data_IF_848217323810
#
_entry.id   IF_848217323810
#
_cell.length_a   1.000
_cell.length_b   1.000
_cell.length_c   1.000
_cell.angle_alpha   90.00
_cell.angle_beta   90.00
_cell.angle_gamma   90.00
#
_symmetry.space_group_name_H-M   'P 1'
#
loop_
_entity.id
_entity.type
_entity.pdbx_description
1 polymer ?
#
# COMPACT_ATOMS: atom_id res chain seq x y z
N UNK A 1 -3.10 -13.51 -0.88
CA UNK A 1 -2.24 -13.57 -2.27
C UNK A 1 -2.16 -15.26 -2.59
N UNK A 2 -1.54 -16.21 -1.49
CA UNK A 2 -0.92 -17.96 -2.50
C UNK A 2 -2.60 -17.96 -2.69
N UNK A 3 -3.55 -17.97 -1.94
CA UNK A 3 -4.86 -18.30 -2.39
C UNK A 3 -5.02 -17.81 -4.27
N UNK A 4 -5.17 -16.57 -3.99
CA UNK A 4 -5.24 -15.69 -5.55
C UNK A 4 -4.63 -16.57 -6.88
N UNK A 5 -2.97 -16.72 -6.23
CA UNK A 5 -2.24 -17.66 -7.51
C UNK A 5 -2.46 -18.81 -7.65
N UNK A 6 -2.97 -19.45 -6.48
CA UNK A 6 -3.14 -21.10 -7.09
C UNK A 6 -4.64 -21.13 -8.26
N UNK A 7 -5.75 -20.25 -7.67
CA UNK A 7 -6.55 -19.79 -8.91
C UNK A 7 -6.40 -19.25 -10.04
N UNK A 8 -5.57 -18.22 -9.78
CA UNK A 8 -4.94 -17.90 -11.70
C UNK A 8 -4.22 -18.93 -11.86
N UNK A 9 -3.98 -19.78 -11.36
CA UNK A 9 -2.73 -20.99 -12.22
C UNK A 9 -3.52 -21.99 -12.56
N UNK A 10 -5.15 -22.33 -12.10
CA UNK A 10 -6.00 -22.65 -12.12
C UNK A 10 -6.54 -22.54 -13.38
N UNK A 11 -7.06 -21.19 -13.31
CA UNK A 11 -7.92 -20.19 -14.23
C UNK A 11 -6.80 -20.39 -16.08
N UNK A 12 -5.61 -20.67 -15.93
CA UNK A 12 -4.80 -20.81 -16.60
C UNK A 12 -4.80 -22.04 -17.30
N UNK A 13 -4.89 -22.90 -16.53
CA UNK A 13 -5.11 -24.32 -17.30
C UNK A 13 -6.46 -24.93 -17.67
N UNK A 14 -7.50 -23.69 -17.48
CA UNK A 14 -9.14 -23.93 -17.83
C UNK A 14 -9.49 -23.70 -19.49
N UNK A 15 -10.49 -24.12 -20.40
CA UNK A 15 -10.80 -23.40 -20.93
C UNK A 15 -11.45 -21.85 -21.37
N UNK A 16 -11.48 -21.38 -20.31
CA UNK A 16 -12.10 -19.77 -20.23
C UNK A 16 -10.73 -19.13 -19.42
N UNK A 17 -9.72 -18.59 -19.93
CA UNK A 17 -8.16 -17.84 -19.62
C UNK A 17 -9.39 -16.35 -19.41
N UNK A 18 -9.88 -15.69 -19.53
CA UNK A 18 -10.87 -14.80 -19.02
C UNK A 18 -10.62 -14.68 -17.20
N UNK A 19 -11.04 -15.97 -17.36
CA UNK A 19 -11.47 -15.99 -15.34
C UNK A 19 -9.49 -15.88 -15.24
N UNK A 20 -8.47 -15.96 -15.68
CA UNK A 20 -7.02 -15.68 -14.88
C UNK A 20 -7.14 -13.73 -15.01
N UNK A 21 -7.65 -12.99 -15.81
CA UNK A 21 -7.86 -11.56 -15.89
C UNK A 21 -8.08 -11.46 -15.00
N UNK A 22 -9.50 -11.92 -14.22
CA UNK A 22 -10.32 -11.57 -13.33
C UNK A 22 -9.54 -11.47 -11.90
N UNK A 23 -8.64 -12.86 -11.61
CA UNK A 23 -8.00 -13.05 -10.90
C UNK A 23 -6.50 -12.35 -10.15
N UNK A 24 -5.96 -11.48 -11.66
CA UNK A 24 -4.99 -10.76 -11.77
C UNK A 24 -5.56 -9.40 -11.31
N UNK A 25 -6.77 -8.74 -11.88
CA UNK A 25 -7.04 -7.51 -11.41
C UNK A 25 -7.36 -7.56 -10.02
N UNK A 26 -8.04 -8.87 -9.40
CA UNK A 26 -8.23 -8.69 -7.74
C UNK A 26 -6.69 -8.65 -7.02
N UNK A 27 -5.82 -9.89 -7.53
CA UNK A 27 -4.96 -9.89 -6.63
C UNK A 27 -4.32 -7.94 -6.81
N UNK A 28 -4.18 -7.47 -8.03
CA UNK A 28 -3.93 -5.98 -8.21
C UNK A 28 -4.89 -5.17 -6.88
N UNK A 29 -5.87 -5.33 -6.88
CA UNK A 29 -6.91 -4.40 -6.26
C UNK A 29 -6.60 -4.81 -4.33
N UNK A 30 -6.61 -5.80 -3.98
CA UNK A 30 -6.07 -6.60 -2.74
C UNK A 30 -5.38 -5.98 -2.45
N UNK A 31 -3.76 -6.35 -3.18
CA UNK A 31 -2.64 -5.46 -2.46
C UNK A 31 -2.65 -3.73 -2.49
N UNK A 32 -3.09 -3.74 -3.20
CA UNK A 32 -3.76 -2.09 -2.87
C UNK A 32 -4.53 -1.85 -1.87
N UNK A 33 -5.46 -2.07 -1.35
CA UNK A 33 -5.75 -2.22 0.11
C UNK A 33 -5.06 -2.53 1.17
N UNK A 34 -4.42 -3.65 1.06
CA UNK A 34 -3.75 -4.11 1.81
C UNK A 34 -2.40 -2.80 2.34
N UNK A 35 -2.09 -1.84 1.35
CA UNK A 35 -0.68 -0.76 1.38
C UNK A 35 -1.93 0.24 2.50
N UNK A 36 -2.79 0.46 1.34
CA UNK A 36 -3.35 1.52 2.62
C UNK A 36 -3.92 1.18 3.82
N UNK A 37 -4.38 -0.12 3.97
CA UNK A 37 -4.46 -0.08 5.30
C UNK A 37 -3.52 -0.30 6.76
N UNK A 38 -2.27 -0.28 5.96
CA UNK A 38 -1.15 -0.72 6.41
C UNK A 38 -0.64 0.76 7.04
N UNK A 39 -0.84 1.96 6.03
CA UNK A 39 -0.24 3.14 6.31
C UNK A 39 -0.83 3.80 7.36
N UNK A 40 -2.62 3.33 7.71
CA UNK A 40 -3.53 4.19 8.10
C UNK A 40 -3.25 3.27 9.48
N UNK A 41 -3.31 1.90 9.40
CA UNK A 41 -2.58 1.36 10.66
C UNK A 41 -1.05 1.79 11.60
N UNK A 42 0.04 2.13 10.99
CA UNK A 42 1.17 2.58 11.08
C UNK A 42 0.97 3.70 11.93
N UNK A 43 -0.09 4.94 11.64
CA UNK A 43 -0.17 6.30 11.78
C UNK A 43 -0.97 5.79 13.22
N UNK A 44 -2.23 4.60 13.08
CA UNK A 44 -3.84 4.74 14.31
C UNK A 44 -2.56 4.12 15.46
N UNK A 45 -1.47 3.18 15.61
CA UNK A 45 -0.63 2.55 16.43
C UNK A 45 0.35 3.39 16.80
N UNK A 46 0.84 4.32 15.91
CA UNK A 46 1.72 4.92 17.01
C UNK A 46 1.39 6.31 17.80
N UNK A 47 0.21 6.75 17.14
CA UNK A 47 -0.16 8.22 18.06
C UNK A 47 -1.14 7.55 18.91
N UNK A 48 -2.41 6.88 18.00
CA UNK A 48 -3.92 7.08 19.23
C UNK A 48 -3.36 6.46 20.43
N UNK A 49 -2.40 5.54 20.62
CA UNK A 49 -2.23 5.57 22.52
C UNK A 49 -1.56 6.48 23.34
N UNK A 50 -0.82 7.38 22.19
CA UNK A 50 -0.25 8.62 23.52
C UNK A 50 -1.33 9.48 23.31
N UNK A 51 -2.47 9.69 22.49
CA UNK A 51 -3.69 10.87 22.99
C UNK A 51 -4.79 10.54 23.78
N UNK A 52 -4.26 11.04 24.73
CA UNK A 52 -5.53 11.02 26.18
C UNK A 52 -6.88 11.08 25.91
N UNK A 53 -7.13 12.00 25.10
CA UNK A 53 -8.80 12.50 25.16
C UNK A 53 -9.58 12.18 23.68
N UNK A 54 -10.92 12.19 24.03
CA UNK A 54 -11.77 11.78 23.00
C UNK A 54 -11.28 12.58 21.70
N UNK A 55 -11.05 13.60 21.88
CA UNK A 55 -11.55 14.30 20.48
C UNK A 55 -10.53 14.55 19.75
N UNK A 56 -9.31 14.76 20.52
CA UNK A 56 -7.99 14.46 19.39
C UNK A 56 -7.73 12.88 18.90
N UNK A 57 -8.26 11.57 19.79
CA UNK A 57 -8.75 10.62 18.64
C UNK A 57 -9.66 10.63 17.48
N UNK A 58 -10.73 10.94 17.75
CA UNK A 58 -11.20 11.22 16.75
C UNK A 58 -11.39 12.57 15.92
N UNK A 59 -10.43 13.42 16.09
CA UNK A 59 -9.67 14.06 14.74
C UNK A 59 -8.83 13.46 14.30
N UNK A 60 -7.72 12.24 15.08
CA UNK A 60 -6.70 11.67 13.95
C UNK A 60 -7.45 10.52 13.26
N UNK A 61 -8.61 10.36 13.72
CA UNK A 61 -9.69 8.74 12.57
C UNK A 61 -10.29 9.92 11.52
N UNK A 62 -11.11 10.93 11.85
CA UNK A 62 -11.55 11.58 11.06
C UNK A 62 -10.83 12.18 9.90
N UNK A 63 -9.76 13.24 10.16
CA UNK A 63 -8.95 14.22 9.52
C UNK A 63 -7.81 14.10 9.18
N UNK A 64 -7.17 13.24 9.73
CA UNK A 64 -5.36 12.73 9.03
C UNK A 64 -5.84 11.51 8.81
N UNK A 65 -6.43 10.25 9.16
CA UNK A 65 -6.63 9.31 8.77
C UNK A 65 -7.84 8.76 7.47
N UNK A 66 -9.15 9.42 7.94
CA UNK A 66 -9.67 9.04 6.91
C UNK A 66 -10.32 10.08 5.49
N UNK A 67 -9.43 11.24 5.45
CA UNK A 67 -8.85 12.13 4.80
C UNK A 67 -8.40 11.57 3.51
N UNK A 68 -7.28 10.53 4.03
CA UNK A 68 -6.46 10.24 2.75
C UNK A 68 -7.17 8.78 2.10
N UNK A 69 -7.49 8.96 0.67
CA UNK A 69 -8.05 8.08 -0.18
C UNK A 69 -6.73 7.53 -0.99
N UNK A 70 -5.69 6.82 -0.21
CA UNK A 70 -5.08 6.38 -1.33
C UNK A 70 -3.56 6.07 -0.44
N UNK A 71 -2.63 5.36 -1.48
CA UNK A 71 -1.42 5.27 -0.84
C UNK A 71 -0.12 5.92 -1.18
N UNK A 72 -0.22 6.94 -2.54
CA UNK A 72 1.07 7.60 -2.81
C UNK A 72 1.78 8.35 -2.13
N UNK A 73 2.89 8.03 -2.16
CA UNK A 73 4.29 8.46 -1.07
C UNK A 73 3.94 9.60 -0.62
N UNK A 74 4.02 10.94 -1.66
CA UNK A 74 4.37 12.14 -1.60
C UNK A 74 2.90 13.33 -1.12
N UNK A 75 1.14 12.17 -2.12
CA UNK A 75 -0.10 12.98 -1.79
C UNK A 75 -0.42 12.47 -0.69
N UNK A 76 0.15 11.81 0.15
CA UNK A 76 -0.90 10.25 1.14
C UNK A 76 -0.19 10.41 1.89
N UNK A 77 0.97 9.22 1.68
CA UNK A 77 1.49 8.78 2.91
C UNK A 77 2.25 9.89 3.79
N UNK A 78 2.96 10.80 3.10
CA UNK A 78 3.95 11.64 3.54
C UNK A 78 3.25 12.91 4.52
N UNK A 79 2.40 13.40 3.86
CA UNK A 79 1.57 14.20 4.50
C UNK A 79 0.97 14.10 5.78
N UNK A 80 -0.09 12.47 5.63
CA UNK A 80 -0.44 12.07 7.02
C UNK A 80 0.40 11.48 8.16
N UNK A 81 1.51 10.97 7.61
CA UNK A 81 2.61 10.59 8.59
C UNK A 81 2.71 11.45 9.16
N UNK A 82 3.28 13.02 8.53
CA UNK A 82 3.96 14.35 8.83
C UNK A 82 3.14 15.12 9.86
N UNK A 83 1.70 15.14 9.60
CA UNK A 83 0.66 15.66 10.35
C UNK A 83 0.65 14.88 11.76
N UNK A 84 0.69 13.52 11.70
CA UNK A 84 0.98 12.74 12.98
C UNK A 84 1.83 12.40 13.60
N UNK A 85 3.27 13.01 13.23
CA UNK A 85 5.05 12.73 13.84
C UNK A 85 5.19 13.98 14.14
N UNK A 86 4.93 15.58 13.52
CA UNK A 86 5.66 16.63 12.84
C UNK A 86 6.24 16.28 12.31
N UNK A 87 7.25 17.41 11.64
CA UNK A 87 7.83 17.77 10.88
C UNK A 87 9.22 17.49 10.68
N UNK A 88 10.00 17.50 11.76
CA UNK A 88 11.29 16.61 12.27
C UNK A 88 11.22 15.80 12.79
N UNK A 89 10.44 14.84 12.87
CA UNK A 89 10.43 13.52 12.81
C UNK A 89 10.45 12.84 11.67
N UNK A 90 9.31 13.10 10.57
CA UNK A 90 9.23 12.92 9.58
C UNK A 90 10.67 12.86 8.74
N UNK A 91 11.28 14.18 8.70
CA UNK A 91 12.25 14.07 8.27
C UNK A 91 13.39 13.38 8.94
N UNK A 92 13.76 12.92 10.29
CA UNK A 92 14.69 11.69 10.22
C UNK A 92 14.21 10.75 9.76
N UNK A 93 13.15 10.16 9.79
CA UNK A 93 12.53 8.85 8.86
C UNK A 93 12.99 8.70 7.31
N UNK A 94 12.60 10.39 7.27
CA UNK A 94 13.20 9.74 5.53
C UNK A 94 14.72 9.86 5.58
N UNK A 95 15.72 10.74 5.94
CA UNK A 95 17.01 10.42 6.11
C UNK A 95 17.71 8.91 6.17
N UNK A 96 17.11 8.42 7.26
CA UNK A 96 16.85 7.01 7.66
C UNK A 96 16.78 5.86 6.49
N UNK A 97 15.94 5.90 5.67
CA UNK A 97 15.46 5.57 4.67
C UNK A 97 16.17 5.65 3.19
N UNK A 98 16.23 7.34 2.98
CA UNK A 98 17.76 7.45 2.04
C UNK A 98 18.98 6.99 2.66
N UNK A 99 19.34 7.09 3.89
CA UNK A 99 21.16 6.13 3.90
C UNK A 99 20.99 4.63 3.72
N UNK A 100 19.61 4.42 3.95
CA UNK A 100 19.28 2.52 3.57
C UNK A 100 19.54 2.25 2.22
N UNK A 101 19.22 3.47 0.89
CA UNK A 101 18.74 3.17 -0.33
C UNK A 101 17.49 2.32 -0.64
N UNK A 102 16.21 2.81 0.99
CA UNK A 102 15.30 1.94 0.56
C UNK A 102 14.12 3.13 0.04
N UNK A 103 14.08 4.21 0.65
CA UNK A 103 13.56 5.18 0.04
C UNK A 103 12.86 5.56 -1.65
N UNK A 104 14.26 5.09 -1.90
CA UNK A 104 14.10 4.83 -4.06
C UNK A 104 13.36 3.84 -4.08
N UNK A 105 13.27 2.63 -3.66
CA UNK A 105 12.62 1.93 -3.62
C UNK A 105 11.16 1.60 -3.85
N UNK A 106 10.81 2.16 -2.22
CA UNK A 106 9.61 2.56 -1.52
C UNK A 106 9.01 3.24 -2.35
N UNK A 107 9.17 4.59 -2.63
CA UNK A 107 8.47 5.27 -3.75
C UNK A 107 8.43 4.54 -5.27
N UNK A 108 9.21 4.15 -5.85
CA UNK A 108 8.88 3.56 -7.09
C UNK A 108 8.20 2.43 -7.04
N UNK A 109 8.08 1.56 -6.03
CA UNK A 109 7.08 0.53 -5.68
C UNK A 109 5.16 0.71 -5.71
N UNK A 110 5.77 1.94 -5.05
CA UNK A 110 4.09 2.80 -5.04
C UNK A 110 3.77 3.41 -6.24
N UNK A 111 4.63 3.70 -7.01
CA UNK A 111 4.06 4.35 -8.58
C UNK A 111 3.77 3.69 -9.14
N UNK A 112 5.07 2.47 -9.35
CA UNK A 112 4.26 1.04 -9.84
C UNK A 112 3.06 0.20 -9.98
N UNK A 113 2.70 0.16 -8.53
CA UNK A 113 1.35 -0.57 -7.95
C UNK A 113 0.33 0.50 -8.14
N UNK A 114 0.58 2.11 -8.18
CA UNK A 114 -0.68 2.96 -8.55
C UNK A 114 -1.58 3.26 -9.82
N UNK A 115 -0.30 2.59 -10.49
CA UNK A 115 -0.36 2.90 -12.19
C UNK A 115 -1.32 1.05 -12.39
N UNK A 116 -0.70 0.22 -11.87
CA UNK A 116 -1.63 -0.79 -12.03
C UNK A 116 -2.69 -1.29 -11.42
N UNK A 117 -3.00 -0.65 -10.24
CA UNK A 117 -4.52 -0.03 -9.97
C UNK A 117 -5.44 0.73 -10.88
N UNK A 118 -4.86 2.34 -10.98
CA UNK A 118 -5.63 2.57 -12.06
C UNK A 118 -6.12 1.84 -13.31
N UNK A 119 -4.94 1.75 -13.79
CA UNK A 119 -5.51 0.35 -14.98
C UNK A 119 -6.48 -0.30 -14.42
N UNK A 120 -6.57 -1.51 -13.31
CA UNK A 120 -7.58 -2.52 -13.17
C UNK A 120 -8.67 -1.43 -12.66
N UNK A 121 -8.74 -0.49 -11.79
CA UNK A 121 -10.00 -0.37 -11.29
C UNK A 121 -10.85 0.49 -12.98
N UNK A 122 -10.25 1.27 -13.14
CA UNK A 122 -10.85 2.17 -14.09
C UNK A 122 -11.12 1.62 -15.66
N UNK A 123 -10.52 0.33 -16.31
CA UNK A 123 -11.34 -0.47 -17.16
C UNK A 123 -12.18 -2.20 -17.49
N UNK A 124 -12.87 -1.90 -17.76
CA UNK A 124 -13.66 -3.54 -18.07
C UNK A 124 -12.82 -4.33 -18.73
N UNK A 125 -13.17 -5.73 -18.07
CA UNK A 125 -12.85 -6.55 -18.79
C UNK A 125 -13.72 -6.87 -19.91
N UNK A 126 -13.50 -6.60 -20.89
CA UNK A 126 -13.99 -6.21 -22.13
C UNK A 126 -12.68 -6.60 -23.39
N UNK A 127 -13.21 -7.57 -23.97
CA UNK A 127 -12.05 -7.62 -24.96
C UNK A 127 -11.03 -9.02 -24.46
N UNK A 128 -9.82 -9.61 -25.36
CA UNK A 128 -9.67 -10.42 -25.45
C UNK A 128 -8.07 -10.14 -25.15
N UNK A 129 -7.34 -8.63 -24.59
CA UNK A 129 -5.77 -8.14 -25.07
C UNK A 129 -5.36 -7.09 -23.99
N UNK A 130 -6.78 -7.36 -22.82
CA UNK A 130 -5.87 -6.99 -21.40
C UNK A 130 -5.10 -7.87 -20.60
N UNK A 131 -4.41 -7.31 -19.93
CA UNK A 131 -3.55 -8.06 -19.37
C UNK A 131 -3.19 -7.35 -17.61
N UNK A 132 -3.34 -7.93 -16.87
CA UNK A 132 -2.58 -7.20 -15.51
C UNK A 132 -2.17 -7.81 -15.16
N UNK A 133 -0.87 -7.49 -13.97
CA UNK A 133 0.30 -8.44 -13.46
C UNK A 133 -0.48 -9.70 -12.58
N UNK A 134 0.71 -10.60 -13.20
CA UNK A 134 -0.11 -11.92 -12.09
C UNK A 134 0.05 -11.64 -10.54
N UNK A 135 -0.94 -12.63 -10.10
CA UNK A 135 -0.91 -12.83 -8.63
C UNK A 135 0.69 -12.90 -7.92
N UNK A 136 1.40 -13.79 -8.96
CA UNK A 136 3.02 -13.91 -8.27
C UNK A 136 3.54 -12.42 -8.66
N UNK A 137 3.32 -11.90 -9.31
CA UNK A 137 4.36 -10.20 -9.81
C UNK A 137 3.84 -9.75 -8.30
N UNK A 138 2.52 -9.59 -8.20
CA UNK A 138 1.93 -9.01 -6.82
C UNK A 138 2.85 -9.55 -5.35
N UNK A 139 3.04 -10.25 -5.66
CA UNK A 139 3.49 -11.19 -4.43
C UNK A 139 5.09 -10.76 -4.09
N UNK A 140 5.81 -10.76 -5.61
CA UNK A 140 7.28 -10.50 -5.36
C UNK A 140 7.24 -8.50 -4.85
N UNK A 141 6.28 -8.04 -5.72
CA UNK A 141 6.20 -6.83 -4.97
C UNK A 141 5.79 -6.32 -3.47
N UNK A 142 4.99 -7.35 -2.82
CA UNK A 142 4.82 -7.30 -1.27
C UNK A 142 6.03 -8.02 -0.44
N UNK A 143 6.47 -8.74 -1.26
CA UNK A 143 7.47 -9.07 -0.76
C UNK A 143 8.94 -8.50 -0.21
N UNK A 144 8.78 -7.24 -1.14
CA UNK A 144 9.95 -5.99 -1.30
C UNK A 144 9.32 -5.06 -0.90
N UNK A 145 8.11 -4.46 -0.48
CA UNK A 145 7.56 -3.83 -0.04
C UNK A 145 7.36 -3.73 2.11
N UNK A 146 6.94 -4.96 1.84
CA UNK A 146 6.85 -5.59 3.34
C UNK A 146 7.55 -5.02 4.05
N UNK A 147 9.23 -5.82 4.15
CA UNK A 147 9.91 -5.62 4.74
C UNK A 147 10.37 -3.28 5.18
N UNK A 148 10.05 -2.99 4.19
CA UNK A 148 10.39 -1.21 4.52
C UNK A 148 9.62 -0.96 5.05
N UNK A 149 8.41 -1.32 4.97
CA UNK A 149 7.16 -0.45 5.81
C UNK A 149 7.61 -1.09 7.12
N UNK A 150 8.04 -2.61 7.39
CA UNK A 150 8.23 -3.11 9.03
C UNK A 150 9.19 -1.91 9.45
N UNK A 151 10.40 -1.76 8.67
CA UNK A 151 11.33 -0.60 9.04
C UNK A 151 10.60 0.28 9.19
N UNK A 152 10.06 1.19 8.72
CA UNK A 152 9.09 2.45 8.86
C UNK A 152 8.31 2.45 10.02
N UNK A 153 7.74 1.19 10.36
CA UNK A 153 7.15 1.03 11.71
C UNK A 153 7.94 1.09 12.55
N UNK A 154 8.69 0.06 12.49
CA UNK A 154 10.08 -0.01 13.94
C UNK A 154 10.51 1.74 13.92
N UNK A 155 11.06 2.12 13.38
CA UNK A 155 11.79 3.55 13.41
C UNK A 155 10.43 4.41 13.99
N UNK A 156 9.12 4.68 13.37
CA UNK A 156 8.19 5.35 13.80
C UNK A 156 8.14 5.06 14.98
N UNK A 157 7.91 3.85 15.65
CA UNK A 157 8.06 3.45 17.06
C UNK A 157 8.78 3.98 18.38
N UNK A 158 9.99 4.10 17.37
CA UNK A 158 11.38 4.98 18.63
C UNK A 158 11.15 6.33 18.52
N UNK A 159 10.64 7.09 18.29
CA UNK A 159 10.37 8.15 18.29
C UNK A 159 9.23 8.23 19.15
#
# INVERSE_FOLDING_TARGET
MKTLERRFEAAMRSPTPEEAVYFSKLATLEYCGWIEENFDMIVRRLVKPKLKTPDYKNMLETRIIGNNFGFDYKKNFRPMLTSAVGIKNMETIEIYLKSSGQFEIFVSELESIKQHRDNAAHTWIDGPTKTYPSPSVILSKFNTLFPIVKQIYAEVRRL
#
